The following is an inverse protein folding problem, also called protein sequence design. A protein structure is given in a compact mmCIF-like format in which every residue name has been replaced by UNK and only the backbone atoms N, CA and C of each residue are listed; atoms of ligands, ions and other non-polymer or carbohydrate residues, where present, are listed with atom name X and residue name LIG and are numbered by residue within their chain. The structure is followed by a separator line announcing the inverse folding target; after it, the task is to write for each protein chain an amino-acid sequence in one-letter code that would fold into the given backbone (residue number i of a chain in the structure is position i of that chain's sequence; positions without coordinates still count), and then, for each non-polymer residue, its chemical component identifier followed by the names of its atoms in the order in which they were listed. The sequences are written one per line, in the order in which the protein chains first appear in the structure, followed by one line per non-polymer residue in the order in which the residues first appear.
data_IF_851793316729
#
_entry.id   IF_851793316729
#
_cell.length_a   1.000
_cell.length_b   1.000
_cell.length_c   1.000
_cell.angle_alpha   90.00
_cell.angle_beta   90.00
_cell.angle_gamma   90.00
#
_symmetry.space_group_name_H-M   'P 1'
#
loop_
_entity.id
_entity.type
_entity.pdbx_description
1 polymer ?
#
# COMPACT_ATOMS: atom_id res chain seq x y z
N UNK A 1 -0.95 -17.20 17.54
CA UNK A 1 -0.86 -16.11 18.37
C UNK A 1 -0.48 -15.01 17.72
N UNK A 2 -1.58 -13.68 18.50
CA UNK A 2 -1.96 -12.59 18.17
C UNK A 2 -0.75 -11.81 18.20
N UNK A 3 0.65 -11.42 17.97
CA UNK A 3 1.64 -10.66 17.78
C UNK A 3 1.09 -9.08 18.69
N UNK A 4 0.68 -8.59 19.62
CA UNK A 4 0.72 -7.51 20.62
C UNK A 4 1.77 -6.07 19.45
N UNK A 5 0.73 -5.48 19.89
CA UNK A 5 1.35 -4.08 19.00
C UNK A 5 3.01 -3.85 19.89
N UNK A 6 3.90 -3.33 19.24
CA UNK A 6 5.38 -3.36 19.82
C UNK A 6 5.47 -2.07 18.90
N UNK A 7 5.77 -0.86 19.27
CA UNK A 7 5.87 0.08 18.48
C UNK A 7 7.25 0.10 18.54
N UNK A 8 8.08 0.17 16.77
CA UNK A 8 9.69 0.17 16.70
C UNK A 8 10.21 1.20 17.24
N UNK A 9 9.85 2.63 17.76
CA UNK A 9 11.10 3.42 18.34
C UNK A 9 11.20 3.30 19.60
N UNK A 10 10.30 3.18 20.53
CA UNK A 10 10.34 3.03 21.84
C UNK A 10 10.28 1.50 22.18
N UNK A 11 9.71 1.04 21.92
CA UNK A 11 9.66 -0.43 22.16
C UNK A 11 7.93 -0.65 23.19
N UNK A 12 7.19 0.24 23.36
CA UNK A 12 6.12 0.10 23.91
C UNK A 12 5.25 -0.33 23.51
N UNK A 13 4.07 -1.12 24.80
CA UNK A 13 3.37 -2.63 24.11
C UNK A 13 1.74 -1.34 23.88
N UNK A 14 1.58 -0.30 24.42
CA UNK A 14 0.12 0.37 24.39
C UNK A 14 0.58 1.04 22.76
N UNK A 15 -0.54 0.78 21.65
CA UNK A 15 -1.37 2.31 21.03
C UNK A 15 -2.60 2.37 21.08
N UNK A 16 -3.12 3.72 20.50
CA UNK A 16 -4.12 4.13 19.97
C UNK A 16 -4.75 3.70 18.55
N UNK A 17 -5.50 3.60 18.61
CA UNK A 17 -6.05 3.31 16.76
C UNK A 17 -7.06 4.20 16.51
N UNK A 18 -6.06 4.55 15.29
CA UNK A 18 -7.26 5.99 14.64
C UNK A 18 -8.13 5.50 13.99
N UNK A 19 -9.32 6.13 13.70
CA UNK A 19 -10.18 5.22 13.26
C UNK A 19 -10.32 5.91 11.61
N UNK A 20 -9.56 7.08 11.05
CA UNK A 20 -9.39 7.14 9.61
C UNK A 20 -8.93 6.21 8.33
N UNK A 21 -7.70 6.13 9.27
CA UNK A 21 -6.32 5.54 8.81
C UNK A 21 -5.85 4.25 9.25
N UNK A 22 -6.58 3.92 10.40
CA UNK A 22 -6.73 2.40 11.05
C UNK A 22 -4.96 2.65 11.74
N UNK A 23 -4.34 3.78 11.73
CA UNK A 23 -2.91 4.08 11.56
C UNK A 23 -2.94 4.09 13.65
N UNK A 24 -1.70 3.28 13.98
CA UNK A 24 -1.19 3.05 15.47
C UNK A 24 -0.78 4.02 15.88
N UNK A 25 -1.30 4.99 17.13
CA UNK A 25 -0.39 5.98 17.37
C UNK A 25 0.15 5.70 18.97
N UNK A 26 1.62 5.38 19.16
CA UNK A 26 2.08 5.00 20.40
C UNK A 26 1.95 5.85 21.66
N UNK A 27 1.05 5.43 22.57
CA UNK A 27 0.90 6.56 23.82
C UNK A 27 1.95 7.19 24.29
N UNK A 28 3.43 6.64 24.04
CA UNK A 28 4.57 6.85 24.93
C UNK A 28 5.42 8.19 23.54
N UNK A 29 5.42 7.55 22.88
CA UNK A 29 6.11 8.51 21.87
C UNK A 29 5.98 9.47 20.63
N UNK A 30 4.15 9.13 21.03
CA UNK A 30 3.60 9.82 19.59
C UNK A 30 3.87 9.10 18.16
N UNK A 31 4.75 8.09 17.76
CA UNK A 31 4.72 7.50 16.66
C UNK A 31 3.74 6.84 15.69
N UNK A 32 3.02 7.08 14.97
CA UNK A 32 2.60 7.18 13.67
C UNK A 32 2.80 5.75 12.98
N UNK A 33 2.62 4.15 13.01
CA UNK A 33 2.19 3.28 12.65
C UNK A 33 0.94 3.50 11.52
N UNK A 34 1.11 3.60 10.24
CA UNK A 34 0.04 3.22 9.69
C UNK A 34 0.46 1.64 8.79
N UNK A 35 -1.01 1.28 8.62
CA UNK A 35 -0.65 0.00 8.49
C UNK A 35 -0.29 -0.20 7.05
N UNK A 36 -0.27 0.69 6.23
CA UNK A 36 0.08 0.59 4.88
C UNK A 36 1.41 1.06 4.71
N UNK A 37 2.27 1.20 5.86
CA UNK A 37 3.69 1.80 5.62
C UNK A 37 4.49 0.63 5.37
N UNK A 38 5.63 1.06 4.35
CA UNK A 38 6.77 0.24 4.23
C UNK A 38 5.83 -1.38 3.16
N UNK A 39 4.90 -1.11 2.83
CA UNK A 39 3.84 -2.02 1.45
C UNK A 39 3.86 -1.16 0.48
N UNK A 40 3.64 -1.66 -1.08
CA UNK A 40 3.40 -1.89 -2.45
C UNK A 40 1.93 -0.63 -1.86
N UNK A 41 1.60 -0.44 -1.04
CA UNK A 41 0.25 0.60 -1.05
C UNK A 41 1.17 1.82 0.17
N UNK A 42 2.09 2.01 0.67
CA UNK A 42 2.79 3.11 0.99
C UNK A 42 2.24 4.25 0.14
N UNK A 43 1.86 4.99 0.88
CA UNK A 43 1.33 6.74 0.53
C UNK A 43 0.12 6.39 -1.03
N UNK A 44 -0.40 5.60 -1.21
CA UNK A 44 -1.68 5.92 -1.99
C UNK A 44 -2.59 6.85 -1.88
N UNK A 45 -2.68 7.48 -3.15
CA UNK A 45 -3.76 8.65 -2.64
C UNK A 45 -4.98 8.69 -3.30
N UNK A 46 -5.40 7.20 -4.26
CA UNK A 46 -6.81 7.19 -4.96
C UNK A 46 -6.98 6.13 -4.45
N UNK A 47 -7.37 5.65 -2.74
CA UNK A 47 -7.85 4.44 -2.36
C UNK A 47 -7.53 3.16 -2.31
N UNK A 48 -7.05 2.50 -1.49
CA UNK A 48 -6.77 1.08 -1.25
C UNK A 48 -7.57 0.34 -2.44
N UNK A 49 -9.03 0.37 -2.32
CA UNK A 49 -9.70 -0.45 -2.87
C UNK A 49 -9.18 -0.50 -4.59
N UNK A 50 -8.91 0.82 -4.83
CA UNK A 50 -8.74 0.83 -6.78
C UNK A 50 -7.09 0.26 -6.71
N UNK A 51 -6.30 0.60 -5.54
CA UNK A 51 -5.09 -0.27 -6.01
C UNK A 51 -4.85 -1.57 -6.12
N UNK A 52 -5.83 -2.22 -5.21
CA UNK A 52 -5.56 -3.47 -5.23
C UNK A 52 -6.12 -4.25 -6.43
N UNK A 53 -7.10 -3.30 -6.85
CA UNK A 53 -7.67 -4.00 -8.16
C UNK A 53 -6.58 -3.73 -9.15
N UNK A 54 -6.49 -3.03 -9.46
CA UNK A 54 -4.96 -2.64 -10.44
C UNK A 54 -3.71 -3.71 -10.45
N UNK A 55 -3.08 -4.47 -9.39
CA UNK A 55 -2.44 -4.93 -8.47
C UNK A 55 -2.92 -6.51 -8.83
N UNK A 56 -4.55 -6.81 -9.03
CA UNK A 56 -4.78 -7.76 -9.08
C UNK A 56 -4.90 -7.88 -10.71
N UNK A 57 -5.08 -6.84 -11.35
CA UNK A 57 -5.39 -7.14 -13.00
C UNK A 57 -4.05 -7.01 -13.74
N UNK A 58 -2.82 -6.12 -13.07
CA UNK A 58 -1.72 -6.27 -13.55
C UNK A 58 -0.90 -7.89 -13.29
N UNK A 59 -1.72 -8.56 -12.12
CA UNK A 59 -1.06 -10.07 -12.06
C UNK A 59 -2.11 -10.63 -12.79
N UNK A 60 -3.19 -11.00 -12.80
CA UNK A 60 -3.62 -11.79 -13.67
C UNK A 60 -4.12 -12.00 -15.12
N UNK A 61 -4.05 -10.92 -15.38
CA UNK A 61 -3.71 -10.90 -16.83
C UNK A 61 -2.45 -10.96 -17.85
N UNK A 62 -2.81 -12.08 -18.88
CA UNK A 62 -1.92 -12.47 -19.29
C UNK A 62 -1.17 -11.28 -20.34
N UNK A 63 -1.78 -10.50 -20.86
CA UNK A 63 -1.58 -9.44 -22.25
C UNK A 63 -1.23 -8.14 -20.63
N UNK A 64 -0.32 -7.35 -21.84
CA UNK A 64 -0.03 -6.21 -21.11
C UNK A 64 -0.92 -4.78 -21.21
N UNK A 65 -1.20 -4.82 -19.90
CA UNK A 65 -1.91 -3.27 -19.78
C UNK A 65 -1.35 -1.88 -20.41
N UNK A 66 -2.09 -1.33 -20.36
CA UNK A 66 -2.02 -0.03 -21.03
C UNK A 66 -2.00 0.64 -19.77
N UNK A 67 -1.58 2.00 -19.36
CA UNK A 67 -1.42 2.94 -18.16
C UNK A 67 -2.66 3.69 -18.49
N UNK A 68 -3.11 4.08 -20.10
CA UNK A 68 -4.29 4.97 -20.20
C UNK A 68 -5.75 3.97 -19.96
N UNK A 69 -5.95 2.43 -20.16
CA UNK A 69 -6.77 2.04 -20.22
C UNK A 69 -6.84 1.73 -18.23
N UNK A 70 -5.96 1.66 -17.90
CA UNK A 70 -6.28 1.29 -16.04
C UNK A 70 -6.75 3.10 -15.49
N UNK A 71 -6.25 4.23 -16.19
CA UNK A 71 -6.47 5.42 -15.63
C UNK A 71 -8.35 5.76 -15.86
N UNK A 72 -8.32 5.35 -17.20
CA UNK A 72 -9.80 5.64 -17.74
C UNK A 72 -10.64 4.21 -16.61
N UNK A 73 -10.51 3.13 -16.13
CA UNK A 73 -11.07 2.04 -15.56
C UNK A 73 -11.25 2.37 -14.09
N UNK A 74 -10.33 2.91 -13.76
CA UNK A 74 -10.17 2.76 -12.23
C UNK A 74 -10.32 4.99 -11.64
N UNK A 75 -10.59 5.38 -13.14
CA UNK A 75 -10.58 6.83 -12.99
C UNK A 75 -9.56 7.53 -12.13
N UNK A 76 -8.24 6.94 -11.97
CA UNK A 76 -7.31 7.63 -11.91
C UNK A 76 -6.76 8.35 -12.72
N UNK A 77 -5.85 9.08 -12.01
CA UNK A 77 -5.02 10.34 -12.92
C UNK A 77 -3.84 9.75 -13.84
N UNK A 78 -3.72 10.00 -14.76
CA UNK A 78 -3.07 8.80 -15.89
C UNK A 78 -1.43 8.82 -14.87
N UNK A 79 -0.44 10.03 -14.67
CA UNK A 79 0.39 9.92 -14.22
C UNK A 79 0.47 9.15 -12.65
N UNK A 80 -0.16 9.21 -12.03
CA UNK A 80 -0.90 8.53 -10.66
C UNK A 80 -0.82 7.07 -11.07
N UNK A 81 -1.53 6.55 -11.93
CA UNK A 81 -1.35 5.55 -12.48
C UNK A 81 -0.58 5.07 -12.80
N UNK A 82 0.46 5.35 -13.61
CA UNK A 82 1.92 4.89 -14.32
C UNK A 82 2.54 4.88 -13.18
N UNK A 83 2.98 5.79 -12.23
CA UNK A 83 3.41 5.80 -11.44
C UNK A 83 3.20 4.24 -10.25
N UNK A 84 1.85 3.55 -9.97
CA UNK A 84 1.86 2.63 -9.50
C UNK A 84 1.82 1.65 -9.96
N UNK A 85 1.56 1.54 -11.14
CA UNK A 85 2.04 0.56 -12.18
C UNK A 85 3.33 0.23 -11.97
N UNK A 86 4.38 1.02 -12.12
CA UNK A 86 5.97 0.90 -12.30
C UNK A 86 6.22 0.44 -10.73
N UNK A 87 6.03 0.82 -9.79
CA UNK A 87 6.02 0.15 -8.43
C UNK A 87 5.52 -1.19 -8.09
N UNK A 88 4.26 -1.88 -9.00
CA UNK A 88 3.96 -2.65 -8.73
C UNK A 88 5.14 -3.73 -10.01
N UNK A 89 5.39 -3.12 -10.78
CA UNK A 89 6.07 -4.18 -11.61
C UNK A 89 7.78 -4.34 -11.32
N UNK A 90 8.43 -3.41 -10.53
CA UNK A 90 9.24 -3.67 -9.38
C UNK A 90 9.50 -4.42 -8.81
N UNK A 91 8.24 -4.51 -7.73
CA UNK A 91 7.74 -5.46 -6.65
C UNK A 91 8.17 -6.92 -7.37
N UNK A 92 7.22 -6.94 -8.23
CA UNK A 92 6.55 -8.23 -8.85
C UNK A 92 8.14 -8.92 -9.80
N UNK A 93 9.10 -8.23 -10.35
CA UNK A 93 10.94 -8.68 -10.52
C UNK A 93 11.56 -9.16 -9.03
N UNK A 94 11.04 -8.23 -8.03
CA UNK A 94 12.19 -8.44 -7.17
C UNK A 94 11.30 -10.22 -6.70
N UNK A 95 10.46 -10.25 -6.93
CA UNK A 95 9.71 -12.28 -6.51
C UNK A 95 10.05 -12.83 -7.06
N UNK A 96 10.98 -12.65 -8.50
CA UNK A 96 10.92 -13.62 -9.52
C UNK A 96 12.34 -13.70 -9.54
N UNK A 97 13.40 -13.01 -8.46
CA UNK A 97 14.67 -13.08 -8.43
C UNK A 97 14.91 -13.64 -7.47
N UNK A 98 13.93 -14.69 -6.57
CA UNK A 98 14.23 -15.00 -4.99
C UNK A 98 13.86 -16.54 -5.63
#
# INVERSE_FOLDING_TARGET
MVSGFICKKCKHTKCTIRKNNYARDCNKCHHIESPTADTLFHKVKFGLHKALGICFEMNATTKSISTNQISKRYEVRYITAWLFMEKVRIAMKIIKNK
#
